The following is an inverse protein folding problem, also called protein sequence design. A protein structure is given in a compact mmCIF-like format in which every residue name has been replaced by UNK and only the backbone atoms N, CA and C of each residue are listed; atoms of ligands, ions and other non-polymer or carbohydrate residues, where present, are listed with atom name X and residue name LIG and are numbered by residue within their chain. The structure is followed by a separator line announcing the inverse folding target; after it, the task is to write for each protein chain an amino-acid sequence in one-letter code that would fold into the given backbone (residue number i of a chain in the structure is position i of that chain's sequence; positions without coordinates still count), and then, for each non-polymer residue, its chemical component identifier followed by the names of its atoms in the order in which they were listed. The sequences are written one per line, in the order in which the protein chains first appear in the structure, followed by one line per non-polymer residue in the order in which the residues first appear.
data_IF_500587216565
#
_entry.id   IF_500587216565
#
_cell.length_a   1.000
_cell.length_b   1.000
_cell.length_c   1.000
_cell.angle_alpha   90.00
_cell.angle_beta   90.00
_cell.angle_gamma   90.00
#
_symmetry.space_group_name_H-M   'P 1'
#
loop_
_entity.id
_entity.type
_entity.pdbx_description
1 polymer ?
#
# COMPACT_ATOMS: atom_id res chain seq x y z
N UNK A 1 -65.34 58.89 21.73
CA UNK A 1 -64.02 57.90 22.41
C UNK A 1 -64.64 56.40 21.97
N UNK A 2 -63.69 55.60 21.15
CA UNK A 2 -63.44 54.18 21.42
C UNK A 2 -62.56 53.55 20.17
N UNK A 3 -61.85 54.24 19.64
CA UNK A 3 -60.42 53.70 19.32
C UNK A 3 -59.69 52.99 20.31
N UNK A 4 -59.49 51.60 20.30
CA UNK A 4 -58.72 50.77 21.11
C UNK A 4 -59.42 49.50 22.15
N UNK A 5 -60.50 49.43 21.24
CA UNK A 5 -60.56 47.91 22.40
C UNK A 5 -61.17 46.73 21.49
N UNK A 6 -60.99 46.58 20.00
CA UNK A 6 -61.33 45.97 19.28
C UNK A 6 -60.02 45.16 18.28
N UNK A 7 -59.16 44.96 18.74
CA UNK A 7 -57.17 44.53 18.00
C UNK A 7 -56.57 42.86 19.08
N UNK A 8 -57.60 42.74 20.06
CA UNK A 8 -57.03 41.33 20.78
C UNK A 8 -58.84 40.85 20.59
N UNK A 9 -58.95 39.73 19.54
CA UNK A 9 -59.70 38.55 19.27
C UNK A 9 -59.99 38.43 17.87
N UNK A 10 -58.83 38.42 17.40
CA UNK A 10 -59.28 37.30 15.61
C UNK A 10 -57.61 37.59 15.20
N UNK A 11 -56.50 37.04 16.60
CA UNK A 11 -55.20 37.02 16.41
C UNK A 11 -54.79 35.13 16.79
N UNK A 12 -55.43 34.42 16.03
CA UNK A 12 -55.17 32.52 16.48
C UNK A 12 -55.89 32.03 15.29
N UNK A 13 -55.63 32.48 14.30
CA UNK A 13 -55.64 32.14 12.64
C UNK A 13 -55.03 32.07 11.64
N UNK A 14 -53.96 31.57 11.14
CA UNK A 14 -53.42 31.72 10.08
C UNK A 14 -51.90 32.26 10.21
N UNK A 15 -51.13 31.65 10.41
CA UNK A 15 -49.43 32.46 10.58
C UNK A 15 -48.97 31.32 10.17
N UNK A 16 -48.78 30.75 9.31
CA UNK A 16 -47.25 30.07 8.55
C UNK A 16 -47.38 29.45 7.13
N UNK A 17 -47.27 30.50 6.42
CA UNK A 17 -46.80 30.94 5.05
C UNK A 17 -45.33 30.82 4.82
N UNK A 18 -44.92 29.72 5.29
CA UNK A 18 -43.28 29.26 4.87
C UNK A 18 -43.37 28.69 3.81
N UNK A 19 -42.53 29.53 2.79
CA UNK A 19 -41.58 28.78 1.69
C UNK A 19 -41.59 27.31 1.84
N UNK A 20 -42.36 26.14 0.93
CA UNK A 20 -41.90 25.37 0.49
C UNK A 20 -41.03 25.41 -0.82
N UNK A 21 -39.63 25.97 -0.64
CA UNK A 21 -38.75 25.69 -1.65
C UNK A 21 -38.74 24.05 -1.85
N UNK A 22 -38.64 23.77 -2.68
CA UNK A 22 -38.31 22.09 -2.42
C UNK A 22 -36.83 22.01 -2.71
N UNK A 23 -36.24 22.11 -1.11
CA UNK A 23 -34.47 21.96 -1.23
C UNK A 23 -35.02 19.85 -1.27
N UNK A 24 -35.06 19.62 -2.63
CA UNK A 24 -34.73 18.52 -2.71
C UNK A 24 -33.78 18.08 -2.64
N UNK A 25 -34.10 16.67 -0.95
CA UNK A 25 -32.85 16.19 -0.42
C UNK A 25 -32.31 15.80 -1.07
N UNK A 26 -30.82 16.26 -1.20
CA UNK A 26 -29.57 15.62 -1.92
C UNK A 26 -29.27 15.15 -0.69
N UNK A 27 -29.69 13.70 -0.44
CA UNK A 27 -29.49 12.24 0.14
C UNK A 27 -28.15 12.42 -0.38
N UNK A 28 -26.43 12.68 0.18
CA UNK A 28 -25.44 12.23 0.00
C UNK A 28 -25.70 11.17 -0.10
N UNK A 29 -25.40 10.22 -0.62
CA UNK A 29 -25.26 8.97 -0.68
C UNK A 29 -24.26 8.48 0.33
N UNK A 30 -24.96 8.04 1.08
CA UNK A 30 -24.07 7.72 2.99
C UNK A 30 -24.16 6.03 2.38
N UNK A 31 -22.62 6.32 2.20
CA UNK A 31 -21.83 4.28 2.46
C UNK A 31 -22.30 4.07 3.63
N UNK A 32 -22.54 2.30 3.71
CA UNK A 32 -22.35 1.97 4.88
C UNK A 32 -21.09 2.27 5.31
N UNK A 33 -20.99 1.75 7.09
CA UNK A 33 -19.50 1.95 7.64
C UNK A 33 -20.22 1.08 8.63
N UNK A 34 -19.14 0.48 9.67
CA UNK A 34 -19.12 0.08 10.60
C UNK A 34 -17.90 0.32 11.51
N UNK A 35 -17.84 0.45 12.92
CA UNK A 35 -17.12 0.22 14.22
C UNK A 35 -16.79 -1.02 14.43
N UNK A 36 -15.81 -1.24 15.22
CA UNK A 36 -15.16 -2.37 15.78
C UNK A 36 -15.10 -1.93 17.41
N UNK A 37 -16.66 -2.42 18.26
CA UNK A 37 -16.80 -2.18 19.34
C UNK A 37 -16.63 -3.42 20.64
N UNK A 38 -16.10 -4.34 20.62
CA UNK A 38 -15.92 -5.23 21.33
C UNK A 38 -15.21 -6.75 20.54
N UNK A 39 -14.12 -6.74 20.97
CA UNK A 39 -12.75 -7.95 20.67
C UNK A 39 -13.01 -9.27 21.76
N UNK A 40 -13.12 -10.47 21.45
CA UNK A 40 -12.57 -11.58 22.20
C UNK A 40 -11.60 -12.36 21.72
N UNK A 41 -10.18 -12.18 22.06
CA UNK A 41 -9.40 -12.82 21.63
C UNK A 41 -9.24 -14.25 21.38
N UNK A 42 -9.55 -14.65 19.42
CA UNK A 42 -9.20 -16.01 19.16
C UNK A 42 -10.69 -16.54 19.27
N UNK A 43 -11.93 -15.50 19.64
CA UNK A 43 -13.11 -15.89 19.96
C UNK A 43 -13.70 -15.42 18.76
N UNK A 44 -13.88 -14.11 18.93
CA UNK A 44 -15.36 -13.22 18.33
C UNK A 44 -14.94 -11.58 18.22
N UNK A 45 -15.60 -11.07 17.38
CA UNK A 45 -15.51 -9.36 16.75
C UNK A 45 -17.03 -9.02 16.69
N UNK A 46 -17.14 -7.53 17.68
CA UNK A 46 -18.53 -7.31 17.82
C UNK A 46 -18.50 -5.85 16.33
N UNK A 47 -19.44 -5.77 15.88
CA UNK A 47 -19.26 -4.45 15.34
C UNK A 47 -20.66 -3.93 15.59
N UNK A 48 -20.47 -2.44 15.28
CA UNK A 48 -21.20 -1.57 15.17
C UNK A 48 -21.76 -0.58 13.59
N UNK A 49 -23.07 -1.43 13.02
CA UNK A 49 -22.86 -0.89 11.78
C UNK A 49 -23.23 0.70 11.92
N UNK A 50 -23.52 1.49 10.55
CA UNK A 50 -23.52 2.79 10.27
C UNK A 50 -24.14 2.71 8.92
N UNK A 51 -25.57 3.83 9.06
CA UNK A 51 -25.48 3.74 7.44
C UNK A 51 -25.97 2.79 6.41
N UNK A 52 -26.34 1.66 6.97
CA UNK A 52 -26.52 0.19 5.92
C UNK A 52 -27.86 0.63 5.27
N UNK A 53 -27.90 0.23 3.82
CA UNK A 53 -28.88 0.10 3.26
C UNK A 53 -29.84 -0.99 3.50
N UNK A 54 -31.43 -0.24 3.55
CA UNK A 54 -32.45 -1.36 3.71
C UNK A 54 -32.75 -3.00 3.19
N UNK A 55 -32.75 -3.86 3.57
CA UNK A 55 -33.23 -4.99 2.92
C UNK A 55 -32.33 -5.38 1.24
N UNK A 56 -31.01 -5.16 2.25
CA UNK A 56 -29.81 -5.91 1.45
C UNK A 56 -29.51 -7.01 2.51
N UNK A 57 -28.62 -7.99 1.55
CA UNK A 57 -28.03 -8.99 1.69
C UNK A 57 -26.45 -8.86 2.10
N UNK A 58 -26.11 -9.19 2.97
CA UNK A 58 -24.54 -9.43 3.01
C UNK A 58 -23.78 -10.87 3.46
N UNK A 59 -22.49 -10.66 2.93
CA UNK A 59 -22.11 -12.16 3.55
C UNK A 59 -20.59 -11.50 4.63
N UNK A 60 -19.80 -11.60 5.43
CA UNK A 60 -19.33 -11.40 6.24
C UNK A 60 -17.43 -12.04 5.93
N UNK A 61 -16.99 -11.58 5.80
CA UNK A 61 -15.26 -12.30 5.82
C UNK A 61 -14.42 -11.44 6.72
N UNK A 62 -13.80 -12.83 6.96
CA UNK A 62 -12.37 -12.41 7.64
C UNK A 62 -11.55 -12.98 6.94
N UNK A 63 -10.02 -11.43 7.19
CA UNK A 63 -8.84 -12.08 5.92
C UNK A 63 -7.68 -11.25 7.01
N UNK A 64 -6.82 -11.82 6.25
CA UNK A 64 -5.25 -11.63 6.89
C UNK A 64 -5.02 -10.05 6.85
N UNK A 65 -4.23 -9.22 7.66
CA UNK A 65 -4.54 -7.51 7.49
C UNK A 65 -3.71 -7.12 6.50
N UNK A 66 -4.04 -6.29 5.76
CA UNK A 66 -4.33 -5.29 4.81
C UNK A 66 -4.66 -5.59 3.61
N UNK A 67 -5.41 -6.94 3.43
CA UNK A 67 -6.44 -7.56 2.41
C UNK A 67 -7.78 -6.92 1.99
N UNK A 68 -8.38 -5.74 3.17
CA UNK A 68 -9.92 -5.90 3.32
C UNK A 68 -10.57 -6.97 3.14
N UNK A 69 -10.24 -7.94 3.78
CA UNK A 69 -10.79 -9.25 3.56
C UNK A 69 -11.72 -9.63 2.15
N UNK A 70 -11.15 -8.85 1.12
CA UNK A 70 -11.51 -9.33 -0.07
C UNK A 70 -10.80 -10.71 -0.39
N UNK A 71 -11.94 -11.74 -0.82
CA UNK A 71 -11.06 -13.50 -0.84
C UNK A 71 -11.20 -13.64 0.61
N UNK A 72 -11.58 -13.14 1.59
CA UNK A 72 -11.24 -13.49 3.23
C UNK A 72 -12.25 -14.84 2.95
N UNK A 73 -12.18 -15.60 4.34
CA UNK A 73 -12.99 -16.60 5.02
C UNK A 73 -14.26 -16.07 4.94
N UNK A 74 -15.57 -17.17 4.86
CA UNK A 74 -16.75 -16.72 5.39
C UNK A 74 -16.96 -16.49 6.73
N UNK A 75 -17.63 -15.73 7.33
CA UNK A 75 -17.94 -16.29 8.81
C UNK A 75 -19.20 -16.09 9.13
N UNK A 76 -20.21 -15.46 8.41
CA UNK A 76 -21.58 -15.04 8.54
C UNK A 76 -22.60 -14.56 7.22
N UNK A 77 -23.67 -14.90 6.85
CA UNK A 77 -24.20 -13.94 5.88
C UNK A 77 -25.18 -13.03 7.46
N UNK A 78 -25.80 -12.08 6.72
CA UNK A 78 -27.28 -11.13 7.30
C UNK A 78 -27.88 -10.27 6.02
N UNK A 79 -29.00 -10.16 6.93
CA UNK A 79 -30.00 -9.37 5.62
C UNK A 79 -30.32 -7.89 6.95
N UNK A 80 -30.08 -6.72 6.36
CA UNK A 80 -29.87 -5.36 6.72
C UNK A 80 -31.15 -5.25 7.26
N UNK A 81 -32.37 -5.39 7.04
CA UNK A 81 -33.41 -5.15 7.42
C UNK A 81 -33.66 -3.92 7.39
N UNK A 82 -34.44 -3.10 8.27
CA UNK A 82 -34.53 -1.56 8.07
C UNK A 82 -33.28 -0.61 7.58
N UNK A 83 -32.16 -1.42 7.72
CA UNK A 83 -31.10 -0.71 7.43
C UNK A 83 -30.30 0.50 8.81
N UNK A 84 -29.68 1.14 8.13
CA UNK A 84 -28.89 2.27 9.25
C UNK A 84 -27.91 1.34 10.52
N UNK A 85 -27.98 1.35 11.72
CA UNK A 85 -26.98 0.65 12.58
C UNK A 85 -28.01 0.05 13.24
N UNK A 86 -26.84 -1.04 13.60
CA UNK A 86 -27.21 -2.44 14.61
C UNK A 86 -25.87 -3.02 14.92
N UNK A 87 -25.83 -3.74 15.92
CA UNK A 87 -25.01 -4.83 16.51
C UNK A 87 -25.22 -6.24 15.71
N UNK A 88 -23.51 -6.42 15.53
CA UNK A 88 -23.38 -7.92 15.10
C UNK A 88 -22.49 -8.62 15.94
N UNK A 89 -22.01 -9.76 16.01
CA UNK A 89 -21.19 -10.21 16.62
C UNK A 89 -20.68 -11.86 15.96
N UNK A 90 -19.47 -11.76 15.08
CA UNK A 90 -19.04 -12.70 14.47
C UNK A 90 -17.76 -13.64 15.20
N UNK A 91 -17.91 -14.63 14.68
CA UNK A 91 -16.49 -15.77 15.53
C UNK A 91 -15.57 -15.58 14.35
N UNK A 92 -14.18 -15.47 14.89
CA UNK A 92 -13.08 -15.22 14.30
C UNK A 92 -12.81 -17.01 13.81
N UNK A 93 -12.49 -16.95 12.58
CA UNK A 93 -12.41 -18.80 11.80
C UNK A 93 -10.56 -19.30 12.43
N UNK A 94 -10.52 -20.23 12.30
CA UNK A 94 -9.76 -21.22 13.24
C UNK A 94 -8.31 -20.76 12.46
N UNK A 95 -8.37 -20.70 11.17
CA UNK A 95 -6.98 -20.25 10.60
C UNK A 95 -6.84 -19.05 10.52
N UNK A 96 -7.75 -17.97 11.60
CA UNK A 96 -6.81 -16.82 11.77
C UNK A 96 -6.69 -16.25 13.55
N UNK A 97 -6.86 -17.50 14.01
CA UNK A 97 -6.47 -17.33 15.63
C UNK A 97 -4.46 -17.45 15.52
N UNK A 98 -4.71 -16.99 16.93
CA UNK A 98 -3.50 -15.92 17.32
C UNK A 98 -2.65 -15.04 16.37
N UNK A 99 -3.54 -14.62 15.63
CA UNK A 99 -2.90 -13.64 14.33
C UNK A 99 -2.93 -12.36 15.09
N UNK A 100 -2.13 -11.21 14.76
CA UNK A 100 -1.91 -9.93 15.21
C UNK A 100 -3.49 -9.06 15.09
N UNK A 101 -3.33 -9.04 14.34
CA UNK A 101 -4.73 -7.78 13.14
C UNK A 101 -5.22 -8.71 12.54
N UNK A 102 -6.70 -8.54 12.13
CA UNK A 102 -7.87 -9.31 11.16
C UNK A 102 -8.27 -8.37 10.79
N UNK A 103 -8.41 -8.40 9.49
CA UNK A 103 -9.49 -7.47 8.62
C UNK A 103 -10.67 -8.32 8.40
N UNK A 104 -11.30 -7.46 8.00
CA UNK A 104 -13.21 -7.53 8.46
C UNK A 104 -14.62 -7.08 7.10
N UNK A 105 -14.61 -7.73 6.56
CA UNK A 105 -15.26 -7.16 5.21
C UNK A 105 -16.97 -7.67 5.57
N UNK A 106 -17.91 -6.33 5.37
CA UNK A 106 -19.29 -6.76 5.15
C UNK A 106 -19.39 -6.40 3.40
N UNK A 107 -19.76 -7.68 2.84
CA UNK A 107 -19.89 -7.53 1.34
C UNK A 107 -21.19 -7.62 0.89
N UNK A 108 -21.40 -7.20 0.25
CA UNK A 108 -22.95 -7.16 -0.57
C UNK A 108 -23.18 -8.45 -1.51
N UNK A 109 -24.02 -9.16 -1.26
CA UNK A 109 -23.96 -10.45 -2.22
C UNK A 109 -24.99 -9.88 -3.76
N UNK A 110 -25.94 -9.49 -3.81
CA UNK A 110 -27.09 -8.94 -4.41
C UNK A 110 -26.93 -7.54 -4.71
N UNK A 111 -25.83 -6.87 -4.02
CA UNK A 111 -25.99 -5.21 -4.11
C UNK A 111 -24.21 -4.66 -4.32
N UNK A 112 -23.87 -3.55 -4.96
CA UNK A 112 -22.67 -3.28 -4.74
C UNK A 112 -22.07 -2.55 -3.26
N UNK A 113 -22.91 -2.45 -2.49
CA UNK A 113 -22.75 -2.06 -1.10
C UNK A 113 -21.35 -2.97 -0.60
N UNK A 114 -20.48 -2.19 0.47
CA UNK A 114 -19.71 -2.82 0.98
C UNK A 114 -19.00 -2.27 2.00
N UNK A 115 -18.55 -2.36 3.25
CA UNK A 115 -17.67 -1.83 4.40
C UNK A 115 -16.72 -2.79 4.78
N UNK A 116 -15.72 -1.99 5.29
CA UNK A 116 -14.44 -2.94 5.76
C UNK A 116 -14.01 -2.33 6.99
N UNK A 117 -13.29 -2.76 7.94
CA UNK A 117 -12.67 -2.24 8.88
C UNK A 117 -11.27 -3.27 9.16
N UNK A 118 -10.36 -3.37 10.00
CA UNK A 118 -9.77 -4.42 10.74
C UNK A 118 -9.60 -4.00 12.27
N UNK A 119 -9.36 -5.27 13.43
CA UNK A 119 -9.03 -5.62 14.99
C UNK A 119 -7.96 -6.07 15.38
N UNK A 120 -6.94 -5.86 16.31
CA UNK A 120 -6.44 -6.13 16.95
C UNK A 120 -7.47 -7.63 17.52
N UNK A 121 -6.72 -9.23 17.29
CA UNK A 121 -7.12 -9.89 17.91
C UNK A 121 -6.16 -10.73 19.56
N UNK A 122 -4.62 -10.06 18.69
CA UNK A 122 -3.61 -10.29 20.03
C UNK A 122 -2.97 -9.33 19.41
N UNK A 123 -2.56 -8.35 20.63
CA UNK A 123 -0.98 -7.50 20.81
C UNK A 123 0.03 -8.39 20.08
N UNK A 124 0.30 -9.52 20.58
CA UNK A 124 1.27 -10.24 20.33
C UNK A 124 1.35 -11.31 20.08
N UNK A 125 0.42 -11.32 19.14
CA UNK A 125 0.00 -12.34 17.71
C UNK A 125 0.65 -12.54 16.93
N UNK A 126 1.02 -13.39 16.04
CA UNK A 126 1.38 -13.58 14.76
C UNK A 126 1.01 -12.80 13.38
N UNK A 127 2.40 -12.26 12.88
CA UNK A 127 1.52 -11.45 11.42
C UNK A 127 1.73 -12.71 10.70
N UNK A 128 0.79 -12.30 9.56
CA UNK A 128 0.98 -13.46 8.46
C UNK A 128 2.42 -13.43 8.60
N UNK A 129 2.85 -14.77 8.05
CA UNK A 129 4.27 -14.71 7.13
C UNK A 129 4.07 -14.51 6.21
N UNK A 130 4.75 -13.67 5.41
CA UNK A 130 4.76 -13.66 4.04
C UNK A 130 4.16 -14.59 3.42
N UNK A 131 2.89 -14.79 2.48
CA UNK A 131 2.66 -16.15 2.04
C UNK A 131 3.22 -15.34 0.62
N UNK A 132 4.31 -16.47 0.13
CA UNK A 132 4.88 -16.82 -1.08
C UNK A 132 3.38 -17.30 -1.44
N UNK A 133 2.95 -17.09 -2.97
CA UNK A 133 1.54 -17.39 -3.09
C UNK A 133 1.85 -18.61 -3.88
N UNK A 134 0.52 -19.69 -3.79
CA UNK A 134 0.41 -20.90 -4.17
C UNK A 134 0.87 -20.43 -5.68
N UNK A 135 2.45 -21.26 -5.80
CA UNK A 135 2.77 -21.65 -7.12
C UNK A 135 1.96 -22.67 -8.02
N UNK A 136 0.36 -22.13 -8.47
CA UNK A 136 0.09 -23.07 -9.20
C UNK A 136 0.57 -22.75 -10.96
N UNK A 137 1.91 -22.57 -10.87
CA UNK A 137 2.29 -22.66 -12.27
C UNK A 137 1.84 -22.96 -13.40
N UNK A 138 1.28 -23.34 -14.15
CA UNK A 138 1.32 -24.16 -15.24
C UNK A 138 2.39 -24.46 -15.94
N UNK A 139 2.74 -25.57 -15.75
CA UNK A 139 4.51 -26.21 -16.51
C UNK A 139 4.72 -25.81 -18.06
N UNK A 140 4.82 -24.31 -18.24
CA UNK A 140 5.31 -24.12 -19.21
C UNK A 140 6.93 -24.38 -19.11
N UNK A 141 7.74 -25.14 -19.72
CA UNK A 141 8.87 -25.87 -20.16
C UNK A 141 10.39 -24.56 -20.05
N UNK A 142 9.73 -23.33 -19.76
CA UNK A 142 10.37 -21.83 -19.63
C UNK A 142 11.34 -22.49 -18.59
N UNK A 143 12.56 -22.81 -19.00
CA UNK A 143 13.85 -22.27 -18.26
C UNK A 143 14.29 -20.89 -18.02
N UNK A 144 13.59 -20.24 -18.38
CA UNK A 144 13.96 -18.95 -17.67
C UNK A 144 12.88 -17.99 -17.71
N UNK A 145 12.22 -17.11 -15.93
CA UNK A 145 11.55 -16.88 -15.63
C UNK A 145 11.28 -14.91 -16.49
N UNK A 146 10.59 -14.86 -16.92
CA UNK A 146 10.51 -13.43 -17.38
C UNK A 146 9.80 -12.32 -15.98
N UNK A 147 11.10 -10.91 -16.27
CA UNK A 147 10.89 -10.25 -15.02
C UNK A 147 11.35 -8.27 -16.06
N UNK A 148 11.34 -7.82 -15.18
CA UNK A 148 11.51 -6.56 -15.69
C UNK A 148 11.60 -5.21 -13.99
N UNK A 149 12.25 -3.95 -14.54
CA UNK A 149 13.11 -3.12 -13.79
C UNK A 149 12.07 -1.82 -14.04
N UNK A 150 11.65 -1.23 -13.68
CA UNK A 150 11.57 0.19 -13.63
C UNK A 150 12.39 1.31 -14.09
N UNK A 151 12.34 1.71 -14.85
CA UNK A 151 13.38 2.96 -15.49
C UNK A 151 12.89 4.16 -15.27
N UNK A 152 12.05 4.83 -15.30
CA UNK A 152 11.48 5.87 -15.25
C UNK A 152 10.33 6.02 -14.65
N UNK A 153 9.56 7.06 -14.26
CA UNK A 153 8.22 7.45 -14.16
C UNK A 153 7.80 8.78 -14.20
N UNK A 154 7.36 9.17 -14.87
CA UNK A 154 6.41 10.53 -15.03
C UNK A 154 5.19 10.63 -13.81
N UNK A 155 5.51 11.53 -13.05
CA UNK A 155 4.00 11.26 -12.27
C UNK A 155 2.68 11.65 -12.46
N UNK A 156 1.64 10.48 -12.46
CA UNK A 156 0.28 10.73 -12.67
C UNK A 156 0.77 10.57 -14.56
N UNK A 157 1.37 10.37 -15.25
CA UNK A 157 1.41 10.29 -16.87
C UNK A 157 1.93 8.83 -17.26
N UNK A 158 3.37 8.52 -17.14
CA UNK A 158 3.79 7.18 -17.61
C UNK A 158 4.98 6.42 -16.63
N UNK A 159 5.25 5.20 -16.90
CA UNK A 159 6.33 4.47 -17.03
C UNK A 159 6.73 3.53 -17.71
N UNK A 160 8.20 3.85 -17.52
CA UNK A 160 9.17 3.01 -18.42
C UNK A 160 9.96 1.97 -18.09
N UNK A 161 9.56 0.85 -18.61
CA UNK A 161 10.09 -0.46 -17.69
C UNK A 161 11.31 -1.16 -18.39
N UNK A 162 12.32 -1.65 -18.07
CA UNK A 162 13.17 -2.74 -18.78
C UNK A 162 13.38 -3.97 -18.37
N UNK A 163 12.85 -4.78 -19.62
CA UNK A 163 12.68 -6.48 -19.42
C UNK A 163 13.82 -7.31 -19.30
N UNK A 164 13.37 -8.59 -18.77
CA UNK A 164 14.61 -9.75 -19.08
C UNK A 164 13.80 -10.82 -19.67
N UNK A 165 14.27 -11.60 -20.50
CA UNK A 165 14.25 -12.91 -20.34
C UNK A 165 12.35 -12.92 -20.95
N UNK A 166 11.73 -12.33 -21.89
CA UNK A 166 10.49 -12.19 -22.10
C UNK A 166 11.04 -13.22 -23.35
N UNK A 167 9.53 -14.20 -23.41
CA UNK A 167 9.43 -15.09 -24.55
C UNK A 167 9.48 -14.00 -25.96
N UNK A 168 9.54 -15.05 -26.59
CA UNK A 168 9.69 -14.63 -28.31
C UNK A 168 8.43 -14.84 -28.61
N UNK A 169 8.08 -13.22 -29.50
CA UNK A 169 6.62 -13.68 -29.83
C UNK A 169 5.51 -14.00 -29.26
N UNK A 170 5.37 -13.31 -27.84
CA UNK A 170 4.16 -13.23 -27.30
C UNK A 170 3.61 -12.31 -26.62
N UNK A 171 1.93 -11.97 -26.81
CA UNK A 171 1.25 -11.36 -26.66
C UNK A 171 1.21 -11.10 -25.28
N UNK A 172 1.59 -10.21 -24.17
CA UNK A 172 1.35 -9.35 -22.99
C UNK A 172 0.07 -8.25 -22.59
N UNK A 173 -0.86 -8.83 -21.99
CA UNK A 173 -1.85 -7.56 -21.56
C UNK A 173 -1.23 -6.73 -20.77
N UNK A 174 -1.03 -5.60 -20.78
CA UNK A 174 -0.38 -4.94 -19.32
C UNK A 174 -1.57 -4.07 -18.55
N UNK A 175 -1.40 -4.34 -17.27
CA UNK A 175 -2.40 -4.20 -16.39
C UNK A 175 -1.88 -3.06 -14.90
N UNK A 176 -2.46 -2.29 -14.94
CA UNK A 176 -2.19 -1.64 -13.80
C UNK A 176 -3.28 -1.10 -12.36
N UNK A 177 -2.21 -1.38 -11.52
CA UNK A 177 -3.71 -1.43 -10.47
C UNK A 177 -3.08 -0.61 -9.10
N UNK A 178 -4.19 -1.22 -8.09
CA UNK A 178 -3.61 -0.31 -6.48
C UNK A 178 -2.22 -1.21 -6.42
N UNK A 179 -1.78 -0.59 -5.27
CA UNK A 179 -0.56 -1.38 -4.35
C UNK A 179 -0.97 -2.54 -3.92
N UNK A 180 0.22 -3.23 -4.00
CA UNK A 180 0.02 -4.86 -3.29
C UNK A 180 -1.40 -6.01 -4.28
N UNK A 181 -1.71 -5.41 -4.88
CA UNK A 181 -2.70 -6.21 -6.39
C UNK A 181 -1.76 -7.15 -7.37
N UNK A 182 -0.40 -6.99 -7.25
CA UNK A 182 0.43 -7.37 -8.48
C UNK A 182 -0.05 -7.06 -9.97
N UNK A 183 -1.00 -5.70 -9.45
CA UNK A 183 -1.61 -5.83 -11.14
C UNK A 183 -2.85 -7.07 -11.53
N UNK A 184 -3.07 -7.88 -10.48
CA UNK A 184 -4.07 -8.94 -10.82
C UNK A 184 -5.21 -7.86 -10.86
N UNK A 185 -6.15 -8.56 -12.06
CA UNK A 185 -7.39 -7.33 -11.88
C UNK A 185 -7.21 -6.09 -11.98
N UNK A 186 -6.07 -5.43 -12.72
CA UNK A 186 -5.87 -4.19 -12.87
C UNK A 186 -6.43 -3.68 -14.10
N UNK A 187 -6.78 -2.46 -14.21
CA UNK A 187 -6.90 -1.51 -15.36
C UNK A 187 -6.11 -1.82 -16.63
N UNK A 188 -6.15 -2.84 -17.94
CA UNK A 188 -5.82 -2.56 -18.77
C UNK A 188 -4.87 -1.56 -19.23
N UNK A 189 -4.24 -1.69 -19.72
CA UNK A 189 -3.34 -0.10 -20.16
C UNK A 189 -2.71 0.07 -21.57
N UNK A 190 -2.18 -1.16 -21.55
CA UNK A 190 -1.79 -1.30 -23.20
C UNK A 190 -1.90 -2.94 -23.68
N UNK A 191 -1.62 -3.23 -24.66
CA UNK A 191 -1.15 -4.39 -25.54
C UNK A 191 0.50 -4.29 -25.70
N UNK A 192 1.51 -5.65 -25.72
CA UNK A 192 2.79 -5.55 -25.81
C UNK A 192 3.31 -7.02 -26.62
N UNK A 193 3.53 -7.07 -27.53
CA UNK A 193 4.19 -8.12 -28.37
C UNK A 193 5.68 -8.18 -28.06
N UNK A 194 5.94 -8.98 -27.95
CA UNK A 194 7.68 -9.41 -26.85
C UNK A 194 8.56 -9.13 -28.34
N UNK A 195 7.90 -9.62 -29.74
CA UNK A 195 9.24 -9.99 -30.79
C UNK A 195 9.71 -10.84 -30.31
N UNK A 196 11.36 -10.11 -30.71
CA UNK A 196 12.47 -11.13 -30.12
C UNK A 196 13.05 -11.61 -29.23
N UNK A 197 12.27 -11.55 -28.10
CA UNK A 197 12.46 -11.49 -26.62
C UNK A 197 13.23 -11.05 -25.75
N UNK A 198 13.81 -11.74 -24.84
CA UNK A 198 14.77 -10.97 -23.89
C UNK A 198 14.39 -9.43 -22.64
N UNK A 199 15.26 -8.79 -23.42
CA UNK A 199 15.36 -7.14 -22.86
C UNK A 199 15.29 -6.16 -23.58
N UNK A 200 14.01 -5.54 -23.54
CA UNK A 200 13.96 -4.48 -23.98
C UNK A 200 12.84 -3.32 -23.73
N UNK A 201 12.90 -2.42 -23.41
CA UNK A 201 12.21 -0.99 -23.27
C UNK A 201 10.95 -0.63 -23.67
N UNK A 202 9.46 -0.21 -22.80
CA UNK A 202 8.29 -0.31 -23.01
C UNK A 202 8.49 1.20 -22.21
N UNK A 203 7.11 1.71 -22.24
CA UNK A 203 6.48 3.00 -21.53
C UNK A 203 5.46 2.84 -21.81
N UNK A 204 4.30 2.80 -20.80
CA UNK A 204 2.80 2.59 -20.50
C UNK A 204 2.48 3.97 -19.70
N UNK A 205 1.04 4.15 -20.45
CA UNK A 205 0.52 5.43 -19.78
C UNK A 205 -0.09 5.13 -18.22
N UNK A 206 -0.20 5.53 -17.65
CA UNK A 206 -0.60 5.73 -15.86
C UNK A 206 -2.24 6.04 -16.39
N UNK A 207 -3.38 5.14 -15.76
CA UNK A 207 -4.70 5.13 -16.07
C UNK A 207 -4.75 6.49 -15.05
N UNK A 208 -6.08 7.64 -15.48
CA UNK A 208 -6.51 8.36 -14.67
C UNK A 208 -6.57 7.89 -12.98
N UNK A 209 -7.49 6.83 -13.22
CA UNK A 209 -7.94 6.66 -11.96
C UNK A 209 -7.10 5.98 -10.76
N UNK A 210 -5.53 5.89 -10.65
CA UNK A 210 -4.16 5.65 -10.85
C UNK A 210 -3.41 6.95 -10.00
N UNK A 211 -3.35 7.80 -11.39
CA UNK A 211 -2.51 8.96 -11.39
C UNK A 211 -2.31 9.64 -10.39
N UNK A 212 -3.12 9.71 -9.20
CA UNK A 212 -3.11 10.34 -7.54
C UNK A 212 -2.58 9.18 -6.45
N UNK A 213 -2.37 8.08 -7.11
CA UNK A 213 -1.69 6.99 -6.06
C UNK A 213 -0.45 7.09 -5.85
N UNK A 214 -0.43 7.18 -4.55
CA UNK A 214 1.51 7.60 -4.07
C UNK A 214 2.31 6.42 -4.69
N UNK A 215 1.69 4.73 -5.20
CA UNK A 215 2.02 3.81 -5.87
C UNK A 215 1.07 2.67 -6.09
N UNK A 216 1.78 2.23 -7.68
CA UNK A 216 0.80 1.98 -8.37
C UNK A 216 1.41 -0.05 -8.96
N UNK A 217 0.92 -1.00 -8.88
CA UNK A 217 1.23 -1.71 -9.35
C UNK A 217 0.98 -2.14 -10.90
N UNK A 218 2.17 -2.72 -11.56
CA UNK A 218 2.11 -3.32 -12.91
C UNK A 218 2.54 -4.60 -13.20
N UNK A 219 1.63 -5.09 -14.13
CA UNK A 219 1.37 -6.56 -14.58
C UNK A 219 1.91 -6.51 -16.01
N UNK A 220 2.55 -7.47 -16.76
CA UNK A 220 2.25 -8.18 -17.86
C UNK A 220 1.98 -9.56 -17.99
N UNK A 221 0.70 -9.40 -18.17
CA UNK A 221 0.04 -10.79 -18.63
C UNK A 221 0.22 -11.44 -19.82
N UNK A 222 0.85 -12.55 -20.17
CA UNK A 222 1.13 -13.45 -21.49
C UNK A 222 0.83 -14.71 -21.82
N UNK A 223 0.32 -14.76 -23.05
CA UNK A 223 -1.01 -16.15 -23.54
C UNK A 223 0.18 -17.51 -23.31
N UNK A 224 -0.11 -18.54 -22.55
CA UNK A 224 1.03 -19.45 -22.24
C UNK A 224 1.33 -19.45 -21.07
N UNK A 225 0.80 -18.76 -20.22
CA UNK A 225 0.76 -18.55 -18.43
C UNK A 225 2.31 -17.62 -18.37
N UNK A 226 2.85 -17.34 -19.70
CA UNK A 226 4.04 -16.11 -19.01
C UNK A 226 3.06 -14.93 -17.83
N UNK A 227 3.92 -14.03 -17.35
CA UNK A 227 3.86 -13.04 -16.23
C UNK A 227 4.61 -12.56 -15.47
N UNK A 228 4.88 -11.11 -15.71
CA UNK A 228 5.75 -10.36 -14.96
C UNK A 228 5.18 -9.15 -14.33
N UNK A 229 5.57 -9.35 -12.94
CA UNK A 229 4.62 -8.23 -12.06
C UNK A 229 5.87 -7.17 -11.51
N UNK A 230 5.62 -6.43 -11.23
CA UNK A 230 6.52 -4.87 -10.23
C UNK A 230 4.90 -3.82 -9.87
N UNK A 231 6.20 -3.30 -8.81
CA UNK A 231 5.10 -2.07 -8.08
C UNK A 231 6.23 -0.52 -8.40
N UNK A 232 5.62 0.72 -8.91
CA UNK A 232 6.24 1.32 -8.73
C UNK A 232 6.00 2.64 -8.21
N UNK A 233 6.89 4.14 -7.41
CA UNK A 233 6.58 5.29 -6.94
C UNK A 233 6.08 6.09 -7.91
N UNK A 234 4.64 6.61 -8.04
CA UNK A 234 4.27 7.38 -8.83
C UNK A 234 4.15 9.01 -8.59
N UNK A 235 6.07 9.24 -8.49
CA UNK A 235 6.56 10.24 -8.61
C UNK A 235 7.39 10.39 -9.36
N UNK A 236 8.18 11.89 -10.40
CA UNK A 236 8.78 12.43 -11.11
C UNK A 236 9.96 11.66 -10.47
N UNK A 237 10.35 10.89 -10.41
CA UNK A 237 11.91 10.89 -10.05
C UNK A 237 12.54 11.54 -11.92
N UNK A 238 13.74 12.72 -11.26
CA UNK A 238 14.37 12.73 -12.14
C UNK A 238 15.47 12.08 -12.91
N UNK A 239 15.40 12.13 -14.03
CA UNK A 239 15.94 11.35 -14.70
C UNK A 239 17.33 10.23 -14.24
N UNK A 240 17.23 9.25 -13.86
CA UNK A 240 18.44 8.66 -13.94
C UNK A 240 19.58 9.13 -14.13
N UNK A 241 20.94 9.94 -13.91
CA UNK A 241 21.71 10.28 -14.72
C UNK A 241 22.55 8.92 -15.53
N UNK A 242 23.37 9.27 -16.34
CA UNK A 242 23.83 8.04 -17.05
C UNK A 242 25.28 7.38 -16.62
N UNK A 243 25.06 5.88 -16.27
CA UNK A 243 26.09 5.22 -15.17
C UNK A 243 27.61 6.19 -16.25
N UNK A 244 28.78 6.22 -15.05
CA UNK A 244 29.95 5.99 -15.51
C UNK A 244 30.46 5.50 -16.22
N UNK A 245 30.43 5.16 -17.51
CA UNK A 245 31.06 4.08 -18.31
C UNK A 245 32.63 3.54 -18.23
N UNK A 246 32.78 3.34 -16.55
CA UNK A 246 34.42 2.23 -16.35
C UNK A 246 33.83 1.18 -15.18
N UNK A 247 34.37 0.06 -15.65
CA UNK A 247 34.76 -1.36 -14.47
C UNK A 247 34.21 -1.37 -13.14
N UNK A 248 33.41 -0.58 -12.77
CA UNK A 248 32.42 -1.18 -11.59
C UNK A 248 31.58 -2.26 -12.02
N UNK A 249 32.05 -3.24 -11.35
CA UNK A 249 30.74 -4.90 -11.76
C UNK A 249 30.09 -4.97 -10.31
N UNK A 250 28.90 -4.86 -9.87
CA UNK A 250 28.77 -5.34 -8.53
C UNK A 250 27.30 -4.21 -8.05
N UNK A 251 27.01 -4.57 -6.72
CA UNK A 251 26.18 -3.38 -5.87
C UNK A 251 26.85 -3.49 -4.88
N UNK A 252 26.82 -2.68 -3.82
CA UNK A 252 26.86 -2.03 -2.56
C UNK A 252 26.23 -2.39 -1.61
N UNK A 253 26.60 -3.11 -0.18
CA UNK A 253 25.89 -3.86 0.60
C UNK A 253 26.35 -3.34 1.91
N UNK A 254 25.82 -3.49 3.27
CA UNK A 254 26.47 -2.84 3.89
C UNK A 254 25.52 -3.50 5.51
N UNK A 255 26.40 -4.11 6.37
CA UNK A 255 25.61 -4.54 7.67
C UNK A 255 26.09 -3.51 8.64
N UNK A 256 24.91 -3.42 9.93
CA UNK A 256 24.81 -2.79 10.94
C UNK A 256 26.40 -3.15 11.65
N UNK A 257 27.07 -2.66 12.27
CA UNK A 257 28.60 -3.20 13.26
C UNK A 257 27.88 -2.97 14.50
N UNK A 258 27.85 -1.80 14.95
CA UNK A 258 27.36 -1.38 15.98
C UNK A 258 26.49 -0.40 16.26
N UNK A 259 25.77 0.04 17.25
CA UNK A 259 24.62 0.76 17.80
C UNK A 259 24.88 1.38 19.05
N UNK A 260 25.11 2.49 19.44
CA UNK A 260 25.02 3.46 20.82
C UNK A 260 23.78 4.10 21.22
N UNK A 261 22.55 3.84 21.31
CA UNK A 261 21.52 4.13 21.74
C UNK A 261 21.12 5.17 21.66
N UNK A 262 20.03 5.90 20.73
CA UNK A 262 20.03 7.55 20.59
C UNK A 262 21.23 8.76 20.75
N UNK A 263 22.01 7.83 19.80
CA UNK A 263 23.21 8.12 19.55
C UNK A 263 24.08 7.96 18.30
N UNK A 264 24.39 7.27 17.97
CA UNK A 264 25.34 6.52 16.24
C UNK A 264 25.04 4.92 16.29
N UNK A 265 25.25 4.88 15.60
CA UNK A 265 25.23 3.77 14.51
C UNK A 265 26.14 3.61 13.76
N UNK A 266 27.15 2.35 14.02
CA UNK A 266 28.52 1.94 12.80
C UNK A 266 27.86 0.86 11.92
N UNK A 267 28.59 1.11 10.73
CA UNK A 267 27.86 0.04 9.61
C UNK A 267 29.11 -0.15 9.35
N UNK A 268 29.19 -1.49 8.27
CA UNK A 268 30.61 -1.87 7.77
C UNK A 268 29.97 -1.99 6.20
N UNK A 269 30.24 -1.20 5.47
CA UNK A 269 30.22 -0.99 3.86
C UNK A 269 30.98 -2.21 3.03
N UNK A 270 30.30 -2.63 1.72
CA UNK A 270 31.37 -3.07 0.93
C UNK A 270 30.68 -3.41 -0.11
N UNK A 271 31.90 -3.63 -1.27
CA UNK A 271 31.28 -3.43 -2.70
C UNK A 271 30.83 -1.86 -2.83
N UNK A 272 31.61 -1.26 -2.27
CA UNK A 272 31.52 0.59 -2.63
C UNK A 272 32.85 0.73 -3.97
N UNK A 273 31.92 1.40 -5.29
CA UNK A 273 32.42 1.94 -6.28
C UNK A 273 33.59 3.08 -6.00
N UNK A 274 34.35 2.94 -6.46
CA UNK A 274 36.12 3.71 -6.17
C UNK A 274 35.06 5.17 -6.62
N UNK A 275 35.93 6.42 -5.99
CA UNK A 275 35.59 7.85 -5.92
C UNK A 275 34.43 8.45 -6.05
N UNK A 276 33.31 7.93 -5.22
CA UNK A 276 31.77 7.81 -5.22
C UNK A 276 31.43 8.00 -4.19
N UNK A 277 30.42 9.26 -4.17
CA UNK A 277 29.83 10.07 -2.97
C UNK A 277 28.51 9.48 -2.92
N UNK A 278 28.09 9.03 -1.42
CA UNK A 278 26.90 8.84 -1.11
C UNK A 278 26.78 9.66 0.02
N UNK A 279 25.13 10.23 -0.64
CA UNK A 279 24.70 10.59 0.91
C UNK A 279 23.89 9.75 2.24
N UNK A 280 24.26 9.94 3.33
CA UNK A 280 23.79 9.02 4.37
C UNK A 280 22.15 9.42 4.91
N UNK A 281 21.49 8.77 4.67
CA UNK A 281 20.18 9.12 4.89
C UNK A 281 19.70 8.68 6.32
N UNK A 282 18.65 8.80 7.07
CA UNK A 282 18.08 8.49 7.94
C UNK A 282 16.71 8.73 8.28
N UNK A 283 15.89 7.10 8.82
CA UNK A 283 14.81 7.92 8.31
C UNK A 283 13.77 6.52 9.03
N UNK A 284 12.81 7.04 8.84
CA UNK A 284 11.53 5.89 9.97
C UNK A 284 11.83 4.62 9.51
N UNK A 285 11.77 3.44 10.35
CA UNK A 285 11.25 2.17 10.08
C UNK A 285 10.66 2.12 8.82
N UNK A 286 10.60 0.93 7.82
CA UNK A 286 10.12 0.20 6.33
C UNK A 286 10.28 1.92 5.36
N UNK A 287 10.87 2.59 5.53
CA UNK A 287 11.12 3.63 4.31
C UNK A 287 12.45 3.20 3.54
N UNK A 288 13.48 2.26 3.74
CA UNK A 288 14.70 2.27 3.11
C UNK A 288 15.60 2.99 3.06
N UNK A 289 15.40 3.94 4.39
CA UNK A 289 15.64 6.06 4.31
C UNK A 289 15.42 6.55 2.95
N UNK A 290 14.40 6.39 2.17
CA UNK A 290 14.15 7.29 1.31
C UNK A 290 13.65 8.62 1.80
N UNK A 291 13.88 9.78 1.36
CA UNK A 291 13.28 11.08 2.06
C UNK A 291 13.79 11.08 3.31
N UNK A 292 15.06 10.61 3.63
CA UNK A 292 15.05 10.19 5.15
C UNK A 292 15.93 11.80 5.59
N UNK A 293 16.22 11.65 6.95
CA UNK A 293 17.09 12.84 7.29
C UNK A 293 18.65 12.95 6.69
N UNK A 294 19.20 13.98 5.77
CA UNK A 294 20.41 13.23 5.52
C UNK A 294 21.65 13.68 6.99
N UNK A 295 22.37 12.60 7.37
CA UNK A 295 22.93 13.29 8.64
C UNK A 295 24.26 13.40 8.57
N UNK A 296 24.56 12.41 6.98
CA UNK A 296 26.63 12.56 6.76
C UNK A 296 26.63 12.45 5.29
N UNK A 297 27.67 12.85 4.27
CA UNK A 297 28.45 11.89 3.37
C UNK A 297 29.46 11.35 3.73
N UNK A 298 29.51 10.18 2.67
CA UNK A 298 30.62 8.78 2.43
C UNK A 298 31.41 9.31 1.13
N UNK A 299 32.45 9.75 1.17
CA UNK A 299 33.66 9.09 0.04
C UNK A 299 33.41 7.51 0.19
N UNK A 300 33.88 6.94 -1.03
CA UNK A 300 34.16 5.95 -0.91
C UNK A 300 35.98 5.90 -1.38
N UNK A 301 36.36 6.59 -1.36
CA UNK A 301 38.14 6.54 -1.61
C UNK A 301 38.07 5.28 -2.64
N UNK A 302 39.50 4.67 -2.73
CA UNK A 302 39.33 3.60 -3.66
C UNK A 302 38.49 2.39 -3.97
N UNK A 303 37.04 2.41 -3.24
CA UNK A 303 36.10 1.30 -3.35
C UNK A 303 36.46 0.38 -2.77
N UNK A 304 35.42 -0.65 -2.75
CA UNK A 304 35.76 -1.99 -1.49
C UNK A 304 34.91 -1.72 -0.21
N UNK A 305 35.39 -2.09 0.74
CA UNK A 305 35.15 -1.81 1.86
C UNK A 305 35.44 -0.86 3.17
N UNK A 306 34.54 -0.50 3.47
CA UNK A 306 34.37 0.56 4.31
C UNK A 306 33.59 0.71 5.83
N UNK A 307 34.71 0.83 6.81
CA UNK A 307 33.55 1.10 8.15
C UNK A 307 33.25 2.92 8.50
N UNK A 308 32.36 3.00 9.01
CA UNK A 308 32.13 4.50 9.69
C UNK A 308 30.82 4.54 10.30
N UNK A 309 30.69 5.61 11.18
CA UNK A 309 30.00 5.96 11.73
C UNK A 309 29.08 7.26 11.79
N UNK A 310 28.11 7.50 11.91
CA UNK A 310 26.93 8.14 12.05
C UNK A 310 26.04 8.60 12.92
N UNK A 311 25.84 9.58 13.64
CA UNK A 311 24.90 10.25 14.49
C UNK A 311 23.60 10.03 14.23
N UNK A 312 22.61 9.53 14.86
CA UNK A 312 21.12 9.52 14.85
C UNK A 312 20.49 11.04 14.93
N UNK A 313 19.80 11.81 14.10
CA UNK A 313 19.21 13.04 14.53
C UNK A 313 18.42 12.72 15.06
N UNK A 314 17.91 14.01 15.54
CA UNK A 314 16.88 14.20 17.08
C UNK A 314 15.99 13.65 17.24
N UNK A 315 15.58 13.94 15.45
CA UNK A 315 13.97 13.43 15.28
C UNK A 315 13.59 12.17 15.46
N UNK A 316 14.69 10.87 15.31
CA UNK A 316 14.77 9.65 15.27
C UNK A 316 14.97 8.47 16.79
N UNK A 317 15.34 9.91 17.80
CA UNK A 317 15.72 9.40 19.04
C UNK A 317 14.21 8.77 19.68
N UNK A 318 14.63 8.21 20.19
CA UNK A 318 13.69 7.14 21.01
C UNK A 318 12.76 6.45 20.22
N UNK A 319 13.11 6.11 18.88
CA UNK A 319 12.51 5.70 17.83
C UNK A 319 12.95 4.15 18.01
N UNK A 320 12.39 2.76 18.26
CA UNK A 320 12.81 1.71 18.45
C UNK A 320 13.58 0.72 17.41
N UNK A 321 13.36 1.58 15.63
CA UNK A 321 13.83 0.78 14.72
C UNK A 321 13.79 2.30 13.94
N UNK A 322 15.18 2.04 13.04
CA UNK A 322 15.57 3.48 12.27
C UNK A 322 16.10 2.62 11.29
N UNK A 323 15.36 3.66 10.06
CA UNK A 323 15.95 2.97 8.64
C UNK A 323 16.96 3.68 8.26
N UNK A 324 18.28 3.20 7.40
CA UNK A 324 19.95 4.11 6.97
C UNK A 324 19.92 3.71 5.62
N UNK A 325 20.58 4.50 4.78
CA UNK A 325 20.76 4.47 3.12
C UNK A 325 21.98 5.04 2.99
N UNK A 326 22.91 4.64 2.31
CA UNK A 326 23.64 4.72 1.10
C UNK A 326 23.16 5.28 0.09
N UNK A 327 22.86 6.63 -0.16
CA UNK A 327 22.33 7.13 -1.49
C UNK A 327 23.44 8.23 -2.72
N UNK A 328 23.34 7.42 -3.49
CA UNK A 328 24.38 8.40 -4.73
C UNK A 328 23.28 8.03 -5.49
N UNK A 329 24.25 8.62 -7.09
CA UNK A 329 23.53 9.63 -7.86
C UNK A 329 22.69 8.25 -8.81
N UNK A 330 23.84 7.08 -8.90
CA UNK A 330 23.39 5.56 -9.27
C UNK A 330 23.45 4.59 -8.02
N UNK A 331 24.51 4.77 -7.31
CA UNK A 331 24.53 3.36 -6.70
C UNK A 331 23.69 3.80 -5.66
N UNK A 332 23.23 2.81 -4.27
CA UNK A 332 22.83 2.89 -3.28
C UNK A 332 22.72 1.44 -2.42
N UNK A 333 22.80 1.83 -0.97
CA UNK A 333 22.63 0.92 -0.35
C UNK A 333 21.59 1.02 0.80
N UNK A 334 21.21 -0.08 1.60
CA UNK A 334 19.77 0.36 2.59
C UNK A 334 20.32 -0.64 3.33
N UNK A 335 20.07 -0.44 4.79
CA UNK A 335 19.45 -1.26 5.77
C UNK A 335 18.62 -0.47 7.05
N UNK A 336 18.46 -1.96 8.14
CA UNK A 336 18.23 -1.15 9.42
C UNK A 336 18.50 -1.52 10.65
N UNK A 337 18.56 -1.11 11.84
CA UNK A 337 18.61 -1.21 13.43
C UNK A 337 17.82 -1.39 14.16
N UNK A 338 17.96 -1.58 14.90
CA UNK A 338 17.44 -1.62 16.71
C UNK A 338 17.95 -0.19 17.20
N UNK A 339 17.42 0.74 17.54
CA UNK A 339 17.83 1.40 18.02
C UNK A 339 18.25 1.38 19.70
N UNK A 340 18.95 0.28 20.12
CA UNK A 340 19.72 -0.04 21.42
C UNK A 340 21.06 -0.18 21.36
N UNK A 341 21.99 -0.09 22.48
CA UNK A 341 22.82 0.11 22.81
C UNK A 341 23.79 -1.80 22.49
N UNK A 342 24.15 -2.11 21.00
CA UNK A 342 24.95 -3.31 20.92
C UNK A 342 25.98 -3.05 20.51
N UNK A 343 27.21 -3.88 20.77
CA UNK A 343 28.56 -4.22 20.39
C UNK A 343 28.96 -5.22 18.79
#
# INVERSE_FOLDING_TARGET
MKKHRLVLQAAALVLVLSLFLGVGRVQADTYPTFSITAVEKDVSVTILTKDMPANKNFKVLMGEIGTRAEGGIEVATFNSGEGGAFTATFNIPAALKGHAQIAIRAQGTDNPYFAYNWFWNDPSGTWPEPVEPDENIPDCGCNTIPTFSIKSVLAGEDVTIHTYNFPKNVEFTVLMGKMWTRGIKGIEVAKLNSGDGGSFEATFDIPAELADDERVAIRLEGTGGYYAYNWFWNNTGSEPPVPPADEYSGYPYFFIQSVVKDSKVTIKAYNLPADYEFKVLMGKMWTRGIGGIEVATLNSGEGGTLTATYNIPSDLVGLQRISIRLQGDYYYAYNWFWNNTAN
#
